data_IF_660754206168
#
_entry.id   IF_660754206168
#
_cell.length_a   1.000
_cell.length_b   1.000
_cell.length_c   1.000
_cell.angle_alpha   90.00
_cell.angle_beta   90.00
_cell.angle_gamma   90.00
#
_symmetry.space_group_name_H-M   'P 1'
#
loop_
_entity.id
_entity.type
_entity.pdbx_description
1 polymer ?
#
# COMPACT_ATOMS: atom_id res chain seq x y z
N UNK A 1 15.64 1.25 24.62
CA UNK A 1 15.95 0.76 23.36
C UNK A 1 15.10 2.18 22.07
N UNK A 2 16.15 2.59 21.59
CA UNK A 2 16.18 4.03 20.68
C UNK A 2 15.65 3.54 19.41
N UNK A 3 14.33 3.40 19.15
CA UNK A 3 13.33 3.09 18.28
C UNK A 3 13.05 4.17 17.17
N UNK A 4 13.72 4.26 15.67
CA UNK A 4 13.04 5.28 15.04
C UNK A 4 12.25 4.68 13.77
N UNK A 5 11.21 5.88 13.11
CA UNK A 5 10.58 5.24 12.24
C UNK A 5 10.17 6.27 11.15
N UNK A 6 9.69 6.41 10.16
CA UNK A 6 9.14 7.18 9.00
C UNK A 6 7.96 7.40 9.72
N UNK A 7 7.48 8.94 9.11
CA UNK A 7 6.40 9.46 9.13
C UNK A 7 4.97 8.12 8.17
N UNK A 8 5.11 7.71 7.25
CA UNK A 8 4.54 6.77 6.77
C UNK A 8 4.02 5.23 7.46
N UNK A 9 5.46 5.02 8.60
CA UNK A 9 5.23 3.54 9.32
C UNK A 9 4.78 3.73 10.96
N UNK A 10 4.49 5.64 11.07
CA UNK A 10 4.38 5.68 12.40
C UNK A 10 2.99 4.87 12.86
N UNK A 11 2.24 5.01 12.39
CA UNK A 11 0.58 3.85 12.81
C UNK A 11 0.94 2.54 12.82
N UNK A 12 1.83 1.93 12.21
CA UNK A 12 1.70 0.99 11.90
C UNK A 12 2.80 0.11 13.39
N UNK A 13 3.70 1.03 13.54
CA UNK A 13 4.31 0.69 14.75
C UNK A 13 3.19 0.94 16.50
N UNK A 14 3.02 2.42 16.17
CA UNK A 14 2.09 2.67 17.19
C UNK A 14 0.55 1.56 17.83
N UNK A 15 0.34 1.18 16.38
CA UNK A 15 -0.83 0.01 16.77
C UNK A 15 0.01 -1.39 16.51
N UNK A 16 1.29 -1.65 16.59
CA UNK A 16 1.92 -2.67 17.27
C UNK A 16 2.11 -2.38 18.95
N UNK A 17 1.79 -1.19 19.38
CA UNK A 17 1.74 -1.27 21.02
C UNK A 17 3.66 -0.49 21.27
N UNK A 18 4.03 -0.04 20.50
CA UNK A 18 5.30 0.71 20.63
C UNK A 18 4.39 1.97 20.97
N UNK A 19 4.92 2.77 21.95
CA UNK A 19 4.67 3.71 22.58
C UNK A 19 5.91 4.53 22.57
N UNK A 20 7.42 4.11 22.84
CA UNK A 20 8.30 5.21 22.83
C UNK A 20 9.11 5.40 21.25
N UNK A 21 8.95 5.99 20.33
CA UNK A 21 9.93 5.83 19.54
C UNK A 21 9.64 7.43 18.95
N UNK A 22 10.73 7.64 17.92
CA UNK A 22 10.85 8.70 17.05
C UNK A 22 10.33 8.83 15.31
N UNK A 23 10.18 9.73 14.89
CA UNK A 23 9.44 9.51 13.63
C UNK A 23 10.62 10.80 12.92
N UNK A 24 11.32 10.76 12.03
CA UNK A 24 12.11 10.84 11.53
C UNK A 24 11.98 10.85 9.83
N UNK A 25 11.60 12.56 9.95
CA UNK A 25 11.02 13.41 8.33
C UNK A 25 11.96 13.01 7.12
N UNK A 26 13.34 13.17 7.37
CA UNK A 26 15.10 13.20 6.70
C UNK A 26 15.26 11.62 6.42
N UNK A 27 14.62 10.97 7.06
CA UNK A 27 14.78 9.58 6.20
C UNK A 27 16.72 8.96 7.14
N UNK A 28 16.63 10.24 8.20
CA UNK A 28 18.31 9.98 9.22
C UNK A 28 17.97 9.11 10.00
N UNK A 29 18.47 8.12 10.20
CA UNK A 29 18.29 6.82 10.75
C UNK A 29 19.65 6.74 12.01
N UNK A 30 20.57 7.58 12.32
CA UNK A 30 21.55 7.25 12.92
C UNK A 30 21.41 7.93 13.90
N UNK A 31 21.92 6.91 14.64
CA UNK A 31 21.69 6.43 16.19
C UNK A 31 20.74 5.81 16.76
N UNK A 32 19.90 5.37 16.01
CA UNK A 32 18.49 4.33 16.23
C UNK A 32 19.64 3.13 16.53
N UNK A 33 19.15 2.37 17.64
CA UNK A 33 19.12 0.81 17.69
C UNK A 33 18.37 -0.08 16.96
N UNK A 34 17.58 0.77 16.54
CA UNK A 34 16.02 -0.26 15.63
C UNK A 34 15.63 0.95 14.56
N UNK A 35 15.67 1.05 13.48
CA UNK A 35 15.20 1.71 12.76
C UNK A 35 13.53 0.56 12.02
N UNK A 36 12.24 1.21 12.41
CA UNK A 36 11.20 0.46 11.33
C UNK A 36 10.73 0.68 10.38
N UNK A 37 11.03 0.79 9.43
CA UNK A 37 11.12 1.54 7.70
C UNK A 37 9.81 0.53 6.44
N UNK A 38 9.95 1.38 5.39
CA UNK A 38 9.37 0.79 4.39
C UNK A 38 10.29 -0.23 4.02
N UNK A 39 10.03 -1.14 3.25
CA UNK A 39 11.01 -1.98 2.46
C UNK A 39 12.16 -1.87 1.65
N UNK A 40 11.66 -0.46 0.74
CA UNK A 40 12.14 0.44 -0.21
C UNK A 40 13.36 1.12 0.47
N UNK A 41 13.30 1.30 1.88
CA UNK A 41 13.61 2.63 2.45
C UNK A 41 15.27 1.68 2.68
N UNK A 42 16.54 2.35 1.84
CA UNK A 42 17.72 2.24 2.45
C UNK A 42 18.52 2.77 3.60
N UNK A 43 18.80 1.68 4.38
CA UNK A 43 19.29 2.28 5.82
C UNK A 43 20.55 1.31 6.21
N UNK A 44 21.36 1.91 6.96
CA UNK A 44 22.67 0.53 7.44
C UNK A 44 22.46 0.28 8.66
N UNK A 45 21.54 0.91 9.42
CA UNK A 45 21.53 0.61 10.92
C UNK A 45 20.63 -0.34 11.52
N UNK A 46 20.93 -1.73 12.35
CA UNK A 46 20.07 -2.49 12.28
C UNK A 46 17.78 -2.13 12.21
N UNK A 47 17.58 -2.92 11.13
CA UNK A 47 15.96 -2.22 11.00
C UNK A 47 15.18 -3.30 10.43
N UNK A 48 13.97 -3.11 10.67
CA UNK A 48 12.80 -3.96 10.53
C UNK A 48 11.82 -3.77 9.61
N UNK A 49 11.86 -4.07 8.30
CA UNK A 49 11.67 -3.89 7.14
C UNK A 49 10.07 -4.27 6.84
N UNK A 50 8.80 -3.47 6.87
CA UNK A 50 7.97 -3.43 6.87
C UNK A 50 7.34 -2.69 5.25
N UNK A 51 6.07 -3.55 4.89
CA UNK A 51 5.05 -2.96 3.76
C UNK A 51 3.58 -2.40 4.46
N UNK A 52 2.77 -1.70 3.28
CA UNK A 52 1.84 -1.10 4.41
C UNK A 52 1.27 -0.97 2.68
N UNK A 53 1.09 -1.76 1.65
CA UNK A 53 -0.01 -1.42 0.52
C UNK A 53 -1.03 -1.99 0.62
N UNK A 54 -1.40 -3.31 1.45
CA UNK A 54 -2.52 -4.22 1.41
C UNK A 54 -3.25 -4.04 2.94
N UNK A 55 -4.22 -4.19 3.00
CA UNK A 55 -4.48 -4.56 4.55
C UNK A 55 -3.88 -5.95 5.12
N UNK A 56 -3.61 -6.78 4.45
CA UNK A 56 -2.47 -7.91 4.88
C UNK A 56 -1.24 -7.69 5.15
N UNK A 57 -0.51 -6.81 4.42
CA UNK A 57 1.11 -6.14 4.69
C UNK A 57 1.13 -5.66 5.61
N UNK A 58 -0.07 -4.56 5.92
CA UNK A 58 -0.51 -4.21 7.34
C UNK A 58 -0.29 -4.76 8.74
N UNK A 59 -1.61 -5.98 8.58
CA UNK A 59 -1.47 -6.70 9.47
C UNK A 59 -0.22 -7.45 10.17
N UNK A 60 0.22 -7.94 8.99
CA UNK A 60 1.90 -8.68 8.95
C UNK A 60 2.51 -7.94 9.28
N UNK A 61 2.68 -6.91 9.19
CA UNK A 61 3.68 -5.69 9.53
C UNK A 61 3.71 -5.28 10.88
N UNK A 62 2.56 -5.07 11.59
CA UNK A 62 1.73 -5.33 12.60
C UNK A 62 2.33 -6.16 14.05
N UNK A 63 2.21 -7.57 13.11
CA UNK A 63 2.50 -8.77 14.02
C UNK A 63 4.11 -8.62 13.86
N UNK A 64 4.57 -8.89 12.83
CA UNK A 64 6.14 -8.43 12.79
C UNK A 64 6.71 -7.45 14.13
N UNK A 65 6.32 -6.54 14.12
CA UNK A 65 6.67 -5.38 14.48
C UNK A 65 6.49 -5.65 15.94
N UNK A 66 5.56 -6.18 16.32
CA UNK A 66 4.90 -7.12 18.15
C UNK A 66 5.37 -7.57 18.45
N UNK A 67 5.81 -8.85 17.47
CA UNK A 67 6.50 -10.42 17.76
C UNK A 67 8.09 -9.89 18.09
N UNK A 68 8.64 -9.43 17.25
CA UNK A 68 10.31 -8.47 17.46
C UNK A 68 10.36 -7.78 18.90
N UNK A 69 9.22 -7.07 18.98
CA UNK A 69 9.38 -6.22 20.16
C UNK A 69 8.60 -6.46 21.30
N UNK A 70 8.06 -8.02 21.21
CA UNK A 70 7.70 -8.08 22.64
C UNK A 70 5.96 -7.43 23.09
N UNK A 71 5.56 -6.79 22.71
CA UNK A 71 4.74 -5.63 22.76
C UNK A 71 3.23 -6.02 22.61
N UNK A 72 2.28 -5.66 23.10
CA UNK A 72 1.00 -6.04 23.31
C UNK A 72 0.00 -5.37 22.17
N UNK A 73 -0.32 -5.96 21.19
CA UNK A 73 -0.94 -4.89 19.76
C UNK A 73 -2.07 -3.84 20.46
N UNK A 74 -2.00 -3.08 19.96
CA UNK A 74 -3.61 -1.91 20.19
C UNK A 74 -4.40 -2.68 19.38
N UNK A 75 -6.18 -2.58 20.09
CA UNK A 75 -7.05 -2.90 19.31
C UNK A 75 -7.44 -2.25 17.88
N UNK A 76 -7.98 -2.83 17.12
CA UNK A 76 -7.75 -2.43 15.84
C UNK A 76 -9.09 -2.17 15.50
N UNK A 77 -10.00 -2.23 16.39
CA UNK A 77 -11.54 -2.29 16.25
C UNK A 77 -11.66 -2.70 14.91
N UNK A 78 -12.76 -2.01 14.51
CA UNK A 78 -13.64 -2.13 12.81
C UNK A 78 -13.11 -2.34 11.74
N UNK A 79 -11.52 -1.83 11.75
CA UNK A 79 -10.99 -2.47 10.72
C UNK A 79 -10.48 -3.76 10.58
N UNK A 80 -10.55 -4.56 12.21
CA UNK A 80 -10.73 -6.12 11.65
C UNK A 80 -11.37 -6.89 11.01
N UNK A 81 -12.61 -6.27 10.51
CA UNK A 81 -13.95 -6.45 10.08
C UNK A 81 -13.34 -6.17 8.44
N UNK A 82 -13.32 -4.81 8.48
CA UNK A 82 -12.68 -4.30 7.25
C UNK A 82 -12.16 -5.26 5.83
N UNK A 83 -11.12 -6.24 6.09
CA UNK A 83 -10.12 -7.03 5.53
C UNK A 83 -11.03 -8.06 5.39
N UNK A 84 -12.11 -8.33 5.39
CA UNK A 84 -12.90 -9.13 4.69
C UNK A 84 -13.73 -8.59 3.83
N UNK A 85 -13.81 -7.26 3.28
CA UNK A 85 -14.69 -6.63 2.33
C UNK A 85 -13.98 -7.15 0.81
N UNK A 86 -14.37 -8.65 0.56
CA UNK A 86 -14.33 -8.52 -1.18
C UNK A 86 -13.25 -9.97 -1.61
N UNK A 87 -13.18 -11.12 -0.24
CA UNK A 87 -12.54 -12.40 -0.20
C UNK A 87 -14.00 -13.05 -0.96
N UNK A 88 -14.80 -12.92 -0.96
CA UNK A 88 -15.94 -13.93 -1.44
C UNK A 88 -15.48 -14.81 -2.88
N UNK A 89 -15.47 -15.85 -2.89
CA UNK A 89 -14.68 -16.66 -4.17
C UNK A 89 -15.32 -16.34 -5.14
N UNK A 90 -16.56 -15.95 -5.56
CA UNK A 90 -17.55 -15.60 -6.69
C UNK A 90 -16.91 -14.67 -7.15
N UNK A 91 -16.61 -13.66 -6.47
CA UNK A 91 -16.50 -12.03 -6.48
C UNK A 91 -14.84 -12.51 -7.05
N UNK A 92 -13.99 -13.18 -6.52
CA UNK A 92 -12.72 -13.10 -6.90
C UNK A 92 -12.23 -14.13 -8.50
N UNK A 93 -13.18 -14.82 -8.57
CA UNK A 93 -13.48 -15.14 -10.15
C UNK A 93 -14.11 -14.63 -10.88
N UNK A 94 -15.09 -13.65 -11.06
CA UNK A 94 -15.09 -12.41 -11.33
C UNK A 94 -13.96 -11.39 -12.16
N UNK A 95 -13.49 -11.02 -10.56
CA UNK A 95 -12.19 -9.81 -11.12
C UNK A 95 -10.97 -10.72 -12.08
N UNK A 96 -10.62 -11.96 -11.78
CA UNK A 96 -9.70 -12.48 -12.78
C UNK A 96 -9.82 -12.48 -14.14
N UNK A 97 -11.33 -11.83 -14.32
CA UNK A 97 -10.99 -12.16 -15.76
C UNK A 97 -10.79 -10.62 -16.19
N UNK A 98 -10.87 -9.85 -15.40
CA UNK A 98 -10.58 -8.41 -15.81
C UNK A 98 -9.05 -7.93 -15.82
N UNK A 99 -8.36 -7.54 -16.90
CA UNK A 99 -6.78 -7.50 -17.08
C UNK A 99 -6.31 -6.10 -17.04
N UNK A 100 -5.92 -5.99 -15.95
CA UNK A 100 -5.01 -4.66 -15.24
C UNK A 100 -3.75 -4.40 -15.79
N UNK A 101 -3.31 -3.76 -16.60
CA UNK A 101 -1.54 -3.26 -16.21
C UNK A 101 -1.56 -2.17 -15.46
N UNK A 102 -0.62 -2.69 -14.50
CA UNK A 102 -0.10 -1.36 -13.66
C UNK A 102 1.37 -0.71 -13.46
N UNK A 103 1.18 0.13 -13.33
CA UNK A 103 2.47 1.53 -13.18
C UNK A 103 2.87 1.19 -11.59
N UNK A 104 3.82 0.79 -11.20
CA UNK A 104 4.09 1.04 -9.78
C UNK A 104 3.97 -0.64 -8.79
N UNK A 105 4.98 -0.64 -8.32
CA UNK A 105 4.77 -1.72 -7.19
C UNK A 105 3.90 -1.97 -5.86
N UNK A 106 3.56 -0.71 -5.69
CA UNK A 106 3.11 -0.47 -4.41
C UNK A 106 1.31 -0.86 -4.86
N UNK A 107 1.36 -0.34 -6.34
CA UNK A 107 -0.22 -0.63 -6.85
C UNK A 107 -0.49 -2.22 -7.40
N UNK A 108 0.63 -2.62 -7.83
CA UNK A 108 0.60 -4.01 -8.26
C UNK A 108 0.22 -5.38 -6.98
N UNK A 109 0.39 -4.67 -6.29
CA UNK A 109 0.32 -5.19 -4.78
C UNK A 109 -0.71 -5.21 -3.95
N UNK A 110 -1.64 -4.40 -4.61
CA UNK A 110 -3.16 -3.66 -4.47
C UNK A 110 -3.87 -4.47 -5.42
N UNK A 111 -3.56 -4.60 -6.53
CA UNK A 111 -4.42 -4.88 -7.54
C UNK A 111 -4.32 -7.02 -7.37
N UNK A 112 -3.47 -7.23 -7.28
CA UNK A 112 -2.87 -8.58 -7.11
C UNK A 112 -3.75 -9.25 -5.76
N UNK A 113 -3.72 -8.23 -4.36
CA UNK A 113 -4.66 -8.93 -3.34
C UNK A 113 -6.12 -8.60 -3.67
N UNK A 114 -6.46 -7.71 -4.79
CA UNK A 114 -7.78 -7.92 -4.73
C UNK A 114 -8.63 -8.72 -6.12
N UNK A 115 -7.52 -9.26 -6.10
CA UNK A 115 -7.64 -10.61 -7.20
C UNK A 115 -7.63 -10.27 -8.82
N UNK A 116 -7.32 -9.17 -9.16
CA UNK A 116 -7.11 -8.95 -10.56
C UNK A 116 -6.78 -9.78 -11.50
N UNK A 117 -6.76 -10.16 -13.32
CA UNK A 117 -5.65 -10.54 -13.20
C UNK A 117 -4.10 -9.30 -14.12
N UNK A 118 -2.93 -9.41 -13.67
CA UNK A 118 -2.19 -8.25 -13.98
C UNK A 118 -1.51 -9.05 -15.35
N UNK A 119 -1.65 -7.88 -16.14
CA UNK A 119 -1.05 -8.10 -18.04
C UNK A 119 -0.05 -7.01 -18.46
N UNK A 120 0.76 -7.28 -19.11
CA UNK A 120 1.63 -6.42 -19.93
C UNK A 120 0.96 -5.80 -21.38
N UNK A 121 0.26 -6.22 -21.61
CA UNK A 121 -0.32 -6.26 -23.39
C UNK A 121 -1.88 -6.97 -23.07
N UNK A 122 -2.72 -6.04 -23.92
CA UNK A 122 -4.10 -5.75 -24.38
C UNK A 122 -5.11 -5.46 -22.60
N UNK A 123 -4.24 -4.52 -21.54
CA UNK A 123 -5.25 -4.66 -21.18
C UNK A 123 -6.50 -3.96 -20.73
N UNK A 124 -7.66 -4.72 -20.10
CA UNK A 124 -9.18 -4.30 -20.15
C UNK A 124 -8.85 -2.29 -19.18
N UNK A 125 -8.06 -2.33 -18.61
CA UNK A 125 -7.54 -1.50 -17.61
C UNK A 125 -6.29 -0.90 -16.96
N UNK A 126 -5.67 0.55 -17.10
CA UNK A 126 -4.40 1.07 -17.23
C UNK A 126 -4.11 1.57 -15.65
N UNK A 127 -3.99 1.14 -14.68
CA UNK A 127 -3.68 1.28 -13.37
C UNK A 127 -2.36 2.33 -13.20
N UNK A 128 -2.43 3.54 -12.31
CA UNK A 128 -0.93 4.18 -12.24
C UNK A 128 -1.16 5.12 -11.62
N UNK A 129 0.12 5.78 -10.71
CA UNK A 129 0.28 6.66 -9.62
C UNK A 129 0.30 8.25 -10.35
N UNK A 130 -0.39 9.28 -9.30
CA UNK A 130 -0.80 10.40 -9.26
C UNK A 130 0.35 11.11 -10.19
N UNK A 131 1.79 10.84 -9.45
CA UNK A 131 3.25 11.31 -10.02
C UNK A 131 3.40 11.02 -11.07
N UNK A 132 2.80 9.93 -11.99
CA UNK A 132 3.42 9.79 -13.10
C UNK A 132 2.94 10.85 -14.18
N UNK A 133 1.68 11.68 -13.97
CA UNK A 133 1.21 12.81 -14.82
C UNK A 133 2.16 13.97 -14.68
N UNK A 134 2.99 13.87 -13.64
CA UNK A 134 4.28 14.88 -13.85
C UNK A 134 5.27 14.11 -13.86
N UNK A 135 5.29 13.35 -14.65
CA UNK A 135 6.35 12.63 -14.64
C UNK A 135 7.20 13.46 -16.48
N UNK A 136 8.43 12.85 -16.50
CA UNK A 136 8.70 13.68 -18.29
C UNK A 136 8.77 11.76 -19.28
N UNK A 137 8.43 10.90 -18.90
CA UNK A 137 7.89 9.74 -19.73
C UNK A 137 6.81 10.05 -20.75
N UNK A 138 7.06 10.12 -21.51
CA UNK A 138 6.40 10.35 -22.78
C UNK A 138 5.53 9.12 -23.13
N UNK A 139 5.97 8.05 -23.31
CA UNK A 139 5.28 6.62 -23.78
C UNK A 139 4.22 6.64 -22.79
N UNK A 140 4.42 6.78 -21.27
CA UNK A 140 3.65 6.07 -20.49
C UNK A 140 2.58 7.56 -20.45
N UNK A 141 2.72 8.62 -20.72
CA UNK A 141 1.70 9.49 -20.91
C UNK A 141 0.31 9.45 -22.39
N UNK A 142 1.45 9.07 -23.29
CA UNK A 142 0.67 8.51 -24.06
C UNK A 142 -0.53 7.33 -24.52
N UNK A 143 0.27 6.71 -23.45
CA UNK A 143 -0.75 4.97 -23.24
C UNK A 143 -1.71 5.28 -22.00
N UNK A 144 -1.28 6.70 -20.94
CA UNK A 144 -2.82 6.76 -20.63
C UNK A 144 -3.73 7.36 -20.87
N UNK A 145 -3.12 8.45 -22.07
CA UNK A 145 -4.09 9.07 -22.92
C UNK A 145 -4.93 8.39 -23.76
N UNK A 146 -4.55 7.20 -24.39
CA UNK A 146 -4.84 6.28 -25.03
C UNK A 146 -6.13 5.54 -24.48
N UNK A 147 -5.76 4.54 -23.25
CA UNK A 147 -6.79 4.44 -22.93
C UNK A 147 -7.92 5.41 -22.01
N UNK A 148 -7.64 6.47 -21.90
CA UNK A 148 -9.04 7.32 -21.90
C UNK A 148 -9.80 7.19 -20.27
N UNK A 149 -11.03 7.20 -20.15
CA UNK A 149 -11.37 6.27 -18.46
C UNK A 149 -11.26 5.50 -18.48
N UNK A 150 -10.65 4.11 -19.13
CA UNK A 150 -9.97 2.67 -18.73
C UNK A 150 -8.22 3.26 -18.01
N UNK A 151 -8.26 4.40 -17.56
CA UNK A 151 -6.99 4.72 -16.98
C UNK A 151 -7.58 5.34 -15.74
N UNK A 152 -7.04 4.42 -14.67
CA UNK A 152 -7.59 4.80 -13.52
C UNK A 152 -6.39 5.07 -12.45
N UNK A 153 -5.86 6.67 -12.05
CA UNK A 153 -5.14 7.32 -11.35
C UNK A 153 -5.39 6.68 -9.90
N UNK A 154 -4.57 6.18 -8.92
CA UNK A 154 -4.34 6.10 -7.56
C UNK A 154 -3.21 7.28 -7.01
N UNK A 155 -3.99 7.39 -5.99
CA UNK A 155 -3.03 8.57 -4.96
C UNK A 155 -2.18 7.96 -4.39
N UNK A 156 -0.59 8.96 -4.36
CA UNK A 156 0.52 8.44 -4.14
C UNK A 156 0.32 8.92 -2.52
N UNK A 157 1.82 8.44 -1.84
CA UNK A 157 1.96 9.16 -0.25
C UNK A 157 1.70 11.01 -0.29
N UNK A 158 1.81 11.48 -1.52
CA UNK A 158 1.71 12.99 -1.14
C UNK A 158 0.50 13.72 -1.20
N UNK A 159 -0.42 12.87 -1.55
CA UNK A 159 -2.24 12.61 -2.23
C UNK A 159 -2.94 11.59 -0.95
N UNK A 160 -2.53 11.31 0.14
CA UNK A 160 -3.35 10.03 0.44
C UNK A 160 -2.62 9.99 1.97
N UNK A 161 -3.67 9.45 3.00
CA UNK A 161 -3.68 9.65 4.29
C UNK A 161 -2.28 8.44 4.62
N UNK A 162 -1.55 9.48 5.58
CA UNK A 162 0.10 9.14 6.53
C UNK A 162 -0.81 7.68 6.88
N UNK A 163 -2.28 7.60 7.39
CA UNK A 163 -2.83 6.23 8.16
C UNK A 163 -2.43 5.35 6.93
N UNK A 164 -1.86 4.35 7.26
CA UNK A 164 -1.44 3.04 6.39
C UNK A 164 -3.09 2.02 6.22
N UNK A 165 -4.08 2.02 7.20
CA UNK A 165 -5.33 1.42 6.78
C UNK A 165 -6.38 2.58 6.22
N UNK A 166 -6.13 3.75 6.58
CA UNK A 166 -7.26 4.58 5.47
C UNK A 166 -6.56 4.53 4.14
N UNK A 167 -5.62 5.01 4.11
CA UNK A 167 -4.96 4.96 2.64
C UNK A 167 -5.25 3.50 1.66
N UNK A 168 -5.13 2.48 2.43
CA UNK A 168 -5.66 1.48 1.79
C UNK A 168 -6.87 0.90 1.19
N UNK A 169 -8.23 1.64 2.40
CA UNK A 169 -9.59 1.66 1.76
C UNK A 169 -9.68 2.58 0.79
N UNK A 170 -9.01 3.93 0.97
CA UNK A 170 -9.03 4.53 -0.03
C UNK A 170 -8.81 4.37 -1.39
N UNK A 171 -7.11 3.76 -1.67
CA UNK A 171 -7.35 2.85 -2.81
C UNK A 171 -7.86 1.61 -3.18
N UNK A 172 -8.46 0.73 -2.94
CA UNK A 172 -9.07 -0.37 -2.47
C UNK A 172 -10.66 0.18 -3.22
N UNK A 173 -11.25 1.34 -2.59
CA UNK A 173 -12.89 1.99 -3.31
C UNK A 173 -12.58 2.27 -4.71
N UNK A 174 -11.89 2.98 -4.95
CA UNK A 174 -10.95 3.87 -6.08
C UNK A 174 -10.93 2.82 -7.11
N UNK A 175 -10.50 1.60 -6.93
CA UNK A 175 -10.20 0.05 -7.45
C UNK A 175 -11.42 -0.65 -8.14
N UNK A 176 -12.15 -0.69 -6.71
CA UNK A 176 -13.42 -1.13 -7.05
C UNK A 176 -14.62 -0.63 -7.65
N UNK A 177 -14.68 0.53 -7.58
CA UNK A 177 -15.45 1.64 -7.94
C UNK A 177 -15.35 2.05 -9.44
N UNK A 178 -13.90 1.81 -9.71
CA UNK A 178 -13.44 1.90 -11.14
C UNK A 178 -12.93 0.59 -12.20
N UNK A 179 -13.36 -0.23 -11.45
CA UNK A 179 -12.57 -1.64 -12.35
C UNK A 179 -13.73 -2.56 -11.90
N UNK A 180 -14.32 -2.55 -11.25
CA UNK A 180 -15.73 -3.65 -11.12
C UNK A 180 -17.02 -3.03 -11.48
N UNK A 181 -17.03 -2.10 -12.49
CA UNK A 181 -18.45 -1.54 -13.05
C UNK A 181 -18.89 -2.55 -13.60
N UNK A 182 -19.89 -2.83 -13.71
CA UNK A 182 -21.00 -3.93 -14.51
C UNK A 182 -20.71 -3.23 -15.71
N UNK A 183 -20.74 -3.61 -17.16
CA UNK A 183 -21.10 -3.39 -18.29
C UNK A 183 -22.82 -2.95 -18.61
#
# INVERSE_FOLDING_TARGET
MKIYTTPMCQEAVRLAGVLEYIVKQDNNFEGADLAIVLSETKTQVPNLKIKLNTFKQIYESIDIISNTLKTEKLDLGEWEDSVYVSREMETMDERKKIKVKVYSNFITDIVADMGFALVKEKPDFLVFPDYLKEGRNKDILREIKLMGDRAVEIPSHKNASLNPLERAQMRYNILESRLCTKP
#
